data_IF_602118715155
#
_entry.id   IF_602118715155
#
_cell.length_a   1.000
_cell.length_b   1.000
_cell.length_c   1.000
_cell.angle_alpha   90.00
_cell.angle_beta   90.00
_cell.angle_gamma   90.00
#
_symmetry.space_group_name_H-M   'P 1'
#
loop_
_entity.id
_entity.type
_entity.pdbx_description
1 polymer ?
#
# COMPACT_ATOMS: atom_id res chain seq x y z
N UNK A 1 6.15 1.41 12.67
CA UNK A 1 6.20 2.45 11.56
C UNK A 1 4.72 3.19 11.43
N UNK A 2 4.67 4.55 11.10
CA UNK A 2 3.68 5.54 10.88
C UNK A 2 3.90 5.87 9.59
N UNK A 3 3.23 6.18 9.00
CA UNK A 3 3.64 6.76 7.56
C UNK A 3 4.08 8.22 7.53
N UNK A 4 3.47 8.87 8.35
CA UNK A 4 4.09 10.43 8.58
C UNK A 4 3.70 10.89 10.27
N UNK A 5 4.76 11.69 11.12
CA UNK A 5 3.96 11.94 12.34
C UNK A 5 3.10 13.17 12.04
N UNK A 6 2.08 13.19 11.17
CA UNK A 6 1.58 14.48 10.77
C UNK A 6 -0.21 14.22 10.78
N UNK A 7 -0.68 15.06 10.88
CA UNK A 7 -2.33 14.84 10.82
C UNK A 7 -2.62 16.38 10.21
N UNK A 8 -3.74 16.13 9.09
CA UNK A 8 -4.38 17.23 8.67
C UNK A 8 -3.26 18.64 8.42
N UNK A 9 -1.93 17.97 7.17
CA UNK A 9 -1.23 18.79 6.85
C UNK A 9 -1.54 18.50 5.51
N UNK A 10 -1.80 19.98 4.81
CA UNK A 10 -2.57 19.91 3.52
C UNK A 10 -1.22 19.39 2.22
N UNK A 11 -1.79 18.46 1.43
CA UNK A 11 -1.01 18.44 0.14
C UNK A 11 -0.43 19.85 -0.42
N UNK A 12 -1.36 20.75 -0.40
CA UNK A 12 -1.01 22.27 -0.91
C UNK A 12 -1.12 23.48 -0.20
N UNK A 13 -0.38 24.59 0.14
CA UNK A 13 -1.26 25.35 0.68
C UNK A 13 -2.38 26.09 0.50
N UNK A 14 -3.67 26.19 1.24
CA UNK A 14 -5.42 26.49 1.33
C UNK A 14 -5.58 25.16 0.69
N UNK A 15 -5.39 23.94 0.33
CA UNK A 15 -5.72 22.65 0.29
C UNK A 15 -6.95 22.11 1.10
N UNK A 16 -7.50 21.12 0.95
CA UNK A 16 -8.52 20.39 1.33
C UNK A 16 -8.24 18.85 1.54
N UNK A 17 -7.53 18.59 1.05
CA UNK A 17 -6.16 17.05 0.78
C UNK A 17 -5.82 17.05 2.05
N UNK A 18 -6.48 16.87 3.54
CA UNK A 18 -5.78 17.23 4.89
C UNK A 18 -5.85 15.81 5.39
N UNK A 19 -5.30 14.77 5.42
CA UNK A 19 -5.34 13.47 6.11
C UNK A 19 -4.74 13.39 7.85
N UNK A 20 -5.39 12.71 8.19
CA UNK A 20 -4.40 11.87 9.31
C UNK A 20 -3.37 10.75 8.80
N UNK A 21 -2.01 11.15 9.25
CA UNK A 21 -1.15 10.16 8.45
C UNK A 21 -0.55 9.30 9.54
N UNK A 22 -0.68 9.53 11.25
CA UNK A 22 -0.11 9.30 12.10
C UNK A 22 -0.35 7.29 12.39
N UNK A 23 -1.00 6.55 11.46
CA UNK A 23 -1.42 4.94 11.60
C UNK A 23 -0.12 4.44 10.38
N UNK A 24 -0.27 3.34 10.62
CA UNK A 24 0.60 2.60 10.34
C UNK A 24 -0.07 1.66 8.96
N UNK A 25 0.41 1.96 7.45
CA UNK A 25 -0.37 1.66 6.26
C UNK A 25 0.71 0.24 5.97
N UNK A 26 0.09 -1.02 6.32
CA UNK A 26 0.80 -1.87 5.51
C UNK A 26 1.64 -1.99 4.52
N UNK A 27 1.29 -1.71 3.36
CA UNK A 27 1.78 -1.28 2.24
C UNK A 27 3.14 -0.53 2.79
N UNK A 28 2.94 0.92 3.05
CA UNK A 28 3.59 1.68 3.53
C UNK A 28 5.06 1.01 4.17
N UNK A 29 4.70 0.52 5.26
CA UNK A 29 5.32 -0.45 5.93
C UNK A 29 6.20 -1.74 5.19
N UNK A 30 5.63 -1.93 4.53
CA UNK A 30 5.98 -3.45 3.75
C UNK A 30 7.31 -2.74 2.47
N UNK A 31 7.49 -1.02 2.20
CA UNK A 31 7.84 -0.99 1.27
C UNK A 31 9.02 -0.05 1.80
N UNK A 32 9.01 0.02 3.36
CA UNK A 32 10.24 0.83 4.17
C UNK A 32 10.91 -0.61 4.74
N UNK A 33 10.13 -1.65 4.88
CA UNK A 33 10.90 -2.72 5.48
C UNK A 33 11.90 -3.70 4.27
N UNK A 34 11.58 -3.21 3.08
CA UNK A 34 12.56 -3.72 1.99
C UNK A 34 13.84 -2.45 1.88
N UNK A 35 13.92 -1.41 2.13
CA UNK A 35 14.75 -0.42 2.38
C UNK A 35 15.57 -1.10 3.67
N UNK A 36 14.96 -1.34 4.64
CA UNK A 36 15.46 -1.49 5.76
C UNK A 36 16.86 -2.95 5.79
N UNK A 37 16.07 -3.89 5.06
CA UNK A 37 16.74 -4.93 5.07
C UNK A 37 17.84 -4.56 3.91
N UNK A 38 17.66 -3.76 2.77
CA UNK A 38 18.75 -3.52 1.95
C UNK A 38 19.93 -2.93 2.80
N UNK A 39 19.45 -1.98 3.62
CA UNK A 39 20.73 -0.74 4.76
C UNK A 39 21.01 -1.68 5.50
N UNK A 40 20.94 -2.54 5.73
CA UNK A 40 21.22 -3.77 7.03
C UNK A 40 20.87 -3.73 8.40
N UNK A 41 19.74 -3.54 8.14
CA UNK A 41 18.46 -3.23 9.78
C UNK A 41 17.60 -4.01 10.00
N UNK A 42 18.54 -5.50 10.05
CA UNK A 42 17.36 -6.42 10.34
C UNK A 42 17.29 -6.63 11.62
N UNK A 43 17.70 -5.90 12.43
CA UNK A 43 16.58 -5.83 13.82
C UNK A 43 15.10 -5.12 13.82
N UNK A 44 15.49 -4.30 12.94
CA UNK A 44 13.85 -3.20 12.83
C UNK A 44 13.40 -3.69 11.79
N UNK A 45 13.75 -4.90 11.05
CA UNK A 45 13.16 -5.69 10.08
C UNK A 45 12.21 -6.59 10.90
N UNK A 46 12.93 -7.33 11.58
CA UNK A 46 12.54 -8.36 12.64
C UNK A 46 11.17 -7.85 13.73
N UNK A 47 11.43 -7.11 14.14
CA UNK A 47 10.75 -6.20 14.67
C UNK A 47 9.59 -5.76 14.61
N UNK A 48 9.69 -5.26 13.07
CA UNK A 48 8.05 -4.69 12.07
C UNK A 48 7.42 -6.46 11.79
N UNK A 49 8.31 -7.21 11.29
CA UNK A 49 7.63 -8.49 11.23
C UNK A 49 6.96 -9.12 12.44
N UNK A 50 7.36 -8.85 14.01
CA UNK A 50 6.98 -9.73 14.76
C UNK A 50 5.65 -8.86 15.36
N UNK A 51 5.65 -7.27 15.00
CA UNK A 51 4.31 -6.48 15.29
C UNK A 51 3.42 -6.91 14.25
N UNK A 52 3.79 -7.20 13.16
CA UNK A 52 2.14 -8.03 11.86
C UNK A 52 2.28 -9.21 12.35
N UNK A 53 2.61 -9.84 12.88
CA UNK A 53 2.53 -11.31 13.56
C UNK A 53 1.31 -10.96 14.64
N UNK A 54 1.99 -10.37 15.80
CA UNK A 54 0.56 -9.53 16.75
C UNK A 54 -0.40 -9.16 16.17
N UNK A 55 -0.50 -7.81 15.17
CA UNK A 55 -1.25 -7.79 15.16
C UNK A 55 -2.09 -8.10 13.99
N UNK A 56 -2.15 -8.80 13.19
CA UNK A 56 -2.90 -9.27 12.27
C UNK A 56 -3.34 -10.81 11.99
N UNK A 57 -1.64 -12.00 12.98
CA UNK A 57 -1.44 -13.10 13.36
C UNK A 57 -3.04 -13.64 13.81
N UNK A 58 -3.40 -13.02 14.92
CA UNK A 58 -4.52 -13.62 15.51
C UNK A 58 -6.28 -13.02 15.01
N UNK A 59 -6.10 -12.26 13.66
CA UNK A 59 -7.53 -12.17 12.80
C UNK A 59 -8.03 -12.86 12.27
N UNK A 60 -9.68 -12.98 13.07
CA UNK A 60 -10.09 -13.84 12.30
C UNK A 60 -11.61 -13.73 11.20
N UNK A 61 -10.96 -12.04 10.73
CA UNK A 61 -11.87 -11.60 9.45
C UNK A 61 -11.02 -10.90 8.83
N UNK A 62 -11.36 -9.76 7.82
CA UNK A 62 -10.30 -9.33 6.87
C UNK A 62 -9.49 -8.67 7.41
N UNK A 63 -8.07 -8.46 6.92
CA UNK A 63 -7.13 -8.01 7.44
C UNK A 63 -7.57 -6.67 6.79
N UNK A 64 -7.47 -4.99 7.54
CA UNK A 64 -7.33 -3.87 7.46
C UNK A 64 -5.68 -3.05 6.56
N UNK A 65 -6.36 -2.24 5.92
CA UNK A 65 -5.23 -1.41 4.88
C UNK A 65 -4.22 -0.98 6.33
N UNK A 66 -4.56 -0.74 7.48
CA UNK A 66 -3.52 -0.08 8.34
C UNK A 66 -3.98 0.07 9.58
N UNK A 67 -3.27 0.33 10.35
CA UNK A 67 -3.55 0.02 12.20
C UNK A 67 -3.06 1.37 12.94
N UNK A 68 -3.38 1.03 14.11
CA UNK A 68 -2.56 2.53 15.50
C UNK A 68 -1.46 1.41 15.50
N UNK A 69 -0.47 2.09 16.10
CA UNK A 69 1.13 2.00 16.22
C UNK A 69 0.88 0.34 17.52
N UNK A 70 0.12 0.40 18.00
CA UNK A 70 -0.15 -0.41 18.78
C UNK A 70 -0.48 -1.57 18.18
N UNK A 71 -1.36 -1.99 17.17
CA UNK A 71 -2.00 -2.81 16.24
C UNK A 71 -3.54 -3.12 16.85
N UNK A 72 -3.85 -2.30 17.10
CA UNK A 72 -5.50 -1.19 16.92
C UNK A 72 -5.86 -1.66 15.63
N UNK A 73 -7.82 -1.03 15.68
CA UNK A 73 -8.31 -0.30 14.46
C UNK A 73 -7.92 0.80 14.77
N UNK A 74 -7.55 1.92 13.64
CA UNK A 74 -7.76 3.31 13.24
C UNK A 74 -9.23 3.40 13.16
N UNK A 75 -9.55 4.49 14.26
CA UNK A 75 -10.75 4.96 14.98
C UNK A 75 -11.58 5.45 13.32
N UNK A 76 -12.40 5.36 13.50
CA UNK A 76 -13.40 6.41 12.09
C UNK A 76 -12.48 7.70 12.13
N UNK A 77 -12.62 8.45 10.67
CA UNK A 77 -12.73 9.78 10.08
C UNK A 77 -13.60 10.77 10.66
N UNK A 78 -12.88 11.42 11.35
CA UNK A 78 -13.88 12.47 11.87
C UNK A 78 -12.97 14.39 11.83
N UNK A 79 -14.12 15.39 11.42
CA UNK A 79 -14.04 16.55 11.48
C UNK A 79 -13.80 17.43 12.94
N UNK A 80 -12.44 18.28 13.09
CA UNK A 80 -12.43 18.66 14.38
C UNK A 80 -12.34 20.28 13.94
N UNK A 81 -13.99 20.84 14.30
CA UNK A 81 -13.86 22.35 13.95
C UNK A 81 -13.39 23.12 14.84
N UNK A 82 -12.36 22.84 16.11
CA UNK A 82 -12.02 23.78 17.20
C UNK A 82 -10.53 23.91 16.86
N UNK A 83 -10.14 23.31 15.64
CA UNK A 83 -8.47 23.80 15.47
C UNK A 83 -8.95 24.91 14.01
N UNK A 84 -7.78 25.82 13.96
CA UNK A 84 -7.62 26.45 12.90
C UNK A 84 -6.92 25.81 11.51
N UNK A 85 -6.12 24.72 11.90
CA UNK A 85 -5.80 24.06 10.95
C UNK A 85 -4.15 24.46 10.63
N UNK A 86 -3.31 23.80 9.69
CA UNK A 86 -1.96 24.48 9.39
C UNK A 86 -2.62 25.65 8.47
N UNK A 87 -2.04 26.73 9.00
CA UNK A 87 -2.29 28.25 7.48
C UNK A 87 -3.69 27.95 7.54
N UNK A 88 -4.43 27.95 8.46
CA UNK A 88 -6.01 28.12 8.12
C UNK A 88 -6.24 26.74 6.98
N UNK A 89 -5.89 25.84 6.92
CA UNK A 89 -5.92 24.89 6.01
C UNK A 89 -7.30 24.16 6.47
N UNK A 90 -8.25 24.11 6.00
CA UNK A 90 -9.24 22.91 6.65
C UNK A 90 -9.96 21.75 5.50
N UNK A 91 -10.46 20.50 5.84
CA UNK A 91 -11.24 20.84 7.47
C UNK A 91 -9.85 19.34 8.49
N UNK A 92 -9.86 19.55 9.55
CA UNK A 92 -9.11 18.92 10.39
C UNK A 92 -9.33 17.78 10.54
N UNK A 93 -9.09 17.23 10.40
CA UNK A 93 -9.17 15.13 10.15
C UNK A 93 -8.42 14.30 11.66
N UNK A 94 -9.44 13.86 12.01
CA UNK A 94 -8.55 12.78 13.04
C UNK A 94 -9.36 11.25 12.95
N UNK A 95 -8.34 10.37 12.93
CA UNK A 95 -9.08 8.98 12.07
C UNK A 95 -8.80 9.53 10.18
N UNK A 96 -8.72 8.47 10.30
CA UNK A 96 -8.76 8.03 8.20
C UNK A 96 -9.56 7.34 7.81
N UNK A 97 -10.72 7.37 7.19
CA UNK A 97 -11.49 6.69 6.26
C UNK A 97 -11.36 5.55 5.10
N UNK A 98 -9.96 5.26 4.90
CA UNK A 98 -9.46 3.97 4.50
C UNK A 98 -9.17 3.47 5.17
N UNK A 99 -9.63 3.27 6.45
CA UNK A 99 -9.53 2.24 7.68
C UNK A 99 -10.67 1.12 7.28
N UNK A 100 -11.62 1.75 7.37
CA UNK A 100 -12.59 0.51 6.80
C UNK A 100 -12.88 0.23 5.19
N UNK A 101 -12.16 0.46 4.16
CA UNK A 101 -11.80 -0.03 2.84
C UNK A 101 -11.22 -1.30 2.71
N UNK A 102 -11.76 -2.19 1.80
CA UNK A 102 -11.03 -3.31 1.19
C UNK A 102 -9.69 -2.99 0.38
N UNK A 103 -8.73 -3.46 -0.06
CA UNK A 103 -7.75 -3.66 -0.17
C UNK A 103 -6.72 -4.80 -0.97
N UNK A 104 -7.73 -5.70 -1.59
CA UNK A 104 -6.80 -6.91 -1.72
C UNK A 104 -4.95 -7.12 -1.67
N UNK A 105 -4.94 -5.81 -2.42
CA UNK A 105 -3.26 -5.64 -2.29
C UNK A 105 -2.49 -5.83 -0.70
N UNK A 106 -3.19 -5.49 -0.20
CA UNK A 106 -2.68 -5.62 1.12
C UNK A 106 -2.22 -7.15 2.00
N UNK A 107 -3.12 -7.70 1.55
CA UNK A 107 -2.59 -9.16 1.60
C UNK A 107 -1.30 -9.67 0.83
N UNK A 108 -1.25 -9.27 -0.33
CA UNK A 108 0.30 -9.37 -1.10
C UNK A 108 1.61 -8.62 0.05
N UNK A 109 1.52 -7.60 0.16
CA UNK A 109 2.07 -6.68 0.71
C UNK A 109 2.64 -7.75 2.55
N UNK A 110 1.13 -8.19 2.80
CA UNK A 110 1.91 -8.98 4.30
C UNK A 110 2.98 -10.28 3.74
N UNK A 111 2.42 -10.78 2.51
CA UNK A 111 3.67 -11.91 2.12
C UNK A 111 4.93 -11.37 2.38
N UNK A 112 4.72 -10.40 1.10
CA UNK A 112 6.46 -10.11 0.99
C UNK A 112 7.00 -9.66 2.08
N UNK A 113 6.48 -8.92 3.06
CA UNK A 113 6.73 -8.58 4.64
C UNK A 113 7.31 -10.28 4.98
N UNK A 114 6.82 -11.40 5.08
CA UNK A 114 6.97 -12.63 5.51
C UNK A 114 8.15 -13.39 4.78
N UNK A 115 8.03 -12.99 3.67
CA UNK A 115 8.82 -13.37 2.38
C UNK A 115 10.53 -12.73 1.93
N UNK A 116 10.38 -11.42 2.45
CA UNK A 116 11.37 -10.56 2.54
C UNK A 116 12.25 -11.04 3.29
N UNK A 117 11.89 -10.88 4.82
CA UNK A 117 12.78 -11.50 5.93
C UNK A 117 13.45 -12.74 5.58
N UNK A 118 12.44 -13.57 5.52
CA UNK A 118 13.34 -15.01 5.40
C UNK A 118 14.34 -15.52 4.55
N UNK A 119 14.35 -14.52 3.59
CA UNK A 119 15.27 -13.63 2.33
C UNK A 119 16.33 -13.17 3.14
N UNK A 120 16.58 -12.72 3.68
CA UNK A 120 17.00 -11.50 4.63
C UNK A 120 17.88 -12.55 5.29
N UNK A 121 17.64 -14.19 5.83
CA UNK A 121 18.29 -14.73 6.54
C UNK A 121 17.80 -14.88 8.08
N UNK A 122 16.61 -13.77 8.42
CA UNK A 122 15.93 -13.81 9.39
C UNK A 122 14.43 -14.99 9.74
N UNK A 123 15.09 -15.77 10.84
CA UNK A 123 14.21 -16.76 10.85
C UNK A 123 12.97 -16.81 11.32
N UNK A 124 12.16 -17.32 10.45
CA UNK A 124 10.70 -17.59 10.35
C UNK A 124 10.04 -17.79 11.70
N UNK A 125 8.98 -16.91 12.12
CA UNK A 125 8.44 -17.50 13.43
C UNK A 125 7.61 -18.41 13.40
N UNK A 126 7.17 -18.91 14.36
CA UNK A 126 5.95 -20.17 14.17
C UNK A 126 4.72 -19.88 13.92
N UNK A 127 4.47 -18.81 13.95
CA UNK A 127 3.27 -18.32 13.48
C UNK A 127 3.31 -17.63 11.79
N UNK A 128 3.63 -17.59 11.65
CA UNK A 128 4.16 -17.52 10.13
C UNK A 128 3.29 -18.38 9.22
N UNK A 129 3.37 -19.16 9.65
CA UNK A 129 2.62 -20.42 8.37
C UNK A 129 1.05 -20.33 8.18
N UNK A 130 0.99 -20.55 10.11
CA UNK A 130 -0.60 -20.19 10.17
C UNK A 130 -1.26 -18.74 9.81
N UNK A 131 -0.60 -17.71 9.91
CA UNK A 131 -0.59 -16.68 9.42
C UNK A 131 -1.41 -16.85 7.70
N UNK A 132 0.15 -17.33 7.06
CA UNK A 132 0.48 -17.42 5.31
C UNK A 132 -1.10 -18.23 5.27
N UNK A 133 -1.36 -19.23 5.42
CA UNK A 133 -2.29 -20.03 5.28
C UNK A 133 -3.75 -19.51 5.56
N UNK A 134 -3.98 -19.25 6.53
CA UNK A 134 -5.16 -17.78 6.46
C UNK A 134 -5.35 -16.89 5.64
N UNK A 135 -4.45 -16.10 4.77
CA UNK A 135 -4.51 -15.21 4.27
C UNK A 135 -4.63 -15.61 2.78
N UNK A 136 -4.35 -16.88 2.42
CA UNK A 136 -4.61 -17.59 1.63
C UNK A 136 -5.83 -18.15 1.02
N UNK A 137 -6.08 -18.78 2.31
CA UNK A 137 -7.97 -18.69 2.37
C UNK A 137 -8.54 -17.86 2.32
N UNK A 138 -8.19 -16.72 2.95
CA UNK A 138 -9.12 -15.53 2.69
C UNK A 138 -9.22 -14.91 1.27
N UNK A 139 -8.10 -14.88 0.71
CA UNK A 139 -7.49 -14.54 -0.88
C UNK A 139 -8.31 -15.44 -1.47
N UNK A 140 -8.72 -16.83 -1.25
CA UNK A 140 -8.88 -18.05 -2.52
C UNK A 140 -10.58 -17.17 -1.89
N UNK A 141 -11.42 -16.88 -1.14
CA UNK A 141 -12.99 -17.06 -1.31
C UNK A 141 -13.51 -15.66 -1.13
N UNK A 142 -12.25 -14.24 -1.13
CA UNK A 142 -12.07 -13.24 -1.62
C UNK A 142 -11.64 -11.89 -2.46
N UNK A 143 -10.23 -12.74 -3.33
CA UNK A 143 -9.42 -12.04 -3.62
C UNK A 143 -10.07 -11.42 -5.55
N UNK A 144 -11.39 -11.78 -5.73
CA UNK A 144 -11.84 -12.04 -6.63
C UNK A 144 -13.15 -10.30 -6.52
N UNK A 145 -13.30 -9.85 -5.24
CA UNK A 145 -13.94 -8.73 -4.89
C UNK A 145 -13.55 -7.30 -5.44
N UNK A 146 -14.07 -6.75 -5.73
CA UNK A 146 -13.99 -5.24 -6.12
C UNK A 146 -13.32 -4.43 -4.85
N UNK A 147 -12.36 -3.19 -4.90
CA UNK A 147 -11.67 -2.85 -3.61
C UNK A 147 -11.07 -1.48 -3.58
N UNK A 148 -10.84 -0.48 -3.26
CA UNK A 148 -10.56 1.06 -2.82
C UNK A 148 -8.90 1.05 -3.74
N UNK A 149 -8.18 0.13 -4.10
CA UNK A 149 -6.86 0.24 -4.90
C UNK A 149 -6.26 1.05 -4.04
N UNK A 150 -4.72 1.18 -4.46
CA UNK A 150 -3.74 2.02 -3.46
C UNK A 150 -3.69 3.09 -3.12
N UNK A 151 -4.17 3.79 -3.93
CA UNK A 151 -5.09 5.52 -3.80
C UNK A 151 -5.94 5.66 -3.12
N UNK A 152 -6.67 5.02 -2.46
CA UNK A 152 -7.93 4.63 -1.18
C UNK A 152 -8.54 5.61 -1.64
N UNK A 153 -9.40 6.08 -2.88
CA UNK A 153 -9.95 6.31 -3.20
C UNK A 153 -11.35 6.04 -3.25
N UNK A 154 -12.28 7.91 -2.89
CA UNK A 154 -13.46 7.70 -1.69
C UNK A 154 -14.65 7.04 -2.78
N UNK A 155 -14.52 6.96 -3.88
CA UNK A 155 -14.96 6.34 -4.87
C UNK A 155 -15.54 4.69 -5.23
N UNK A 156 -16.56 4.72 -6.11
CA UNK A 156 -16.65 3.22 -6.08
C UNK A 156 -15.74 2.25 -6.30
N UNK A 157 -15.84 1.17 -5.30
CA UNK A 157 -14.74 -0.13 -5.10
C UNK A 157 -14.80 -0.74 -7.00
N UNK A 158 -13.05 -0.88 -7.26
CA UNK A 158 -13.16 -1.43 -8.77
C UNK A 158 -12.08 -2.25 -8.77
N UNK A 159 -11.76 -3.43 -10.19
CA UNK A 159 -10.68 -4.39 -9.97
C UNK A 159 -9.27 -3.44 -10.07
N UNK A 160 -8.47 -2.99 -9.09
CA UNK A 160 -7.18 -2.38 -9.71
C UNK A 160 -6.01 -3.34 -9.55
N UNK A 161 -6.35 -4.91 -8.71
CA UNK A 161 -5.00 -5.48 -8.87
C UNK A 161 -5.65 -7.05 -10.07
N UNK A 162 -5.29 -6.42 -11.56
CA UNK A 162 -5.69 -7.26 -12.49
C UNK A 162 -5.10 -8.54 -12.94
N UNK A 163 -3.79 -8.91 -12.32
CA UNK A 163 -3.39 -10.07 -12.47
C UNK A 163 -3.88 -11.03 -11.21
N UNK A 164 -4.44 -10.76 -10.53
CA UNK A 164 -5.31 -11.54 -9.37
C UNK A 164 -6.45 -11.62 -9.94
N UNK A 165 -7.04 -11.66 -11.42
CA UNK A 165 -8.24 -11.95 -11.83
C UNK A 165 -7.75 -13.12 -12.95
N UNK A 166 -6.42 -13.30 -13.35
CA UNK A 166 -6.02 -14.38 -14.38
C UNK A 166 -6.50 -13.40 -15.53
N UNK A 167 -6.24 -11.78 -15.72
CA UNK A 167 -6.81 -11.00 -17.04
C UNK A 167 -5.44 -10.53 -17.16
N UNK A 168 -4.33 -10.92 -17.91
CA UNK A 168 -3.31 -11.06 -18.07
C UNK A 168 -3.08 -9.79 -19.43
N UNK A 169 -4.41 -9.93 -20.14
CA UNK A 169 -4.49 -9.11 -21.72
C UNK A 169 -4.89 -7.60 -20.84
N UNK A 170 -5.71 -7.59 -19.93
CA UNK A 170 -6.31 -5.98 -19.54
C UNK A 170 -5.24 -5.75 -18.64
N UNK A 171 -4.50 -5.82 -17.71
CA UNK A 171 -3.19 -6.15 -16.94
C UNK A 171 -2.35 -5.42 -18.13
N UNK A 172 -1.82 -6.00 -19.08
CA UNK A 172 -0.64 -5.53 -20.26
C UNK A 172 -1.30 -4.22 -20.82
N UNK A 173 -2.78 -4.03 -21.27
CA UNK A 173 -3.25 -3.00 -22.09
C UNK A 173 -3.33 -1.68 -20.97
N UNK A 174 -3.74 -1.92 -19.23
CA UNK A 174 -3.45 -0.88 -18.81
C UNK A 174 -2.04 -0.49 -18.09
N UNK A 175 -0.97 -1.20 -18.13
CA UNK A 175 0.45 -1.37 -17.65
C UNK A 175 0.94 -0.23 -19.36
N UNK A 176 0.55 -0.71 -20.36
CA UNK A 176 1.00 0.08 -21.47
C UNK A 176 0.33 1.51 -21.63
N UNK A 177 -0.91 1.71 -21.22
CA UNK A 177 -1.23 3.49 -20.88
C UNK A 177 -0.24 3.96 -19.98
N UNK A 178 -0.21 3.24 -19.16
CA UNK A 178 0.92 4.25 -18.16
C UNK A 178 2.24 5.04 -19.03
N UNK A 179 3.35 4.44 -19.15
CA UNK A 179 4.07 4.96 -19.87
C UNK A 179 3.84 5.91 -21.16
N UNK A 180 2.89 5.44 -21.86
CA UNK A 180 2.44 7.03 -22.40
C UNK A 180 1.52 8.26 -22.41
N UNK A 181 1.55 8.27 -20.79
CA UNK A 181 1.04 9.61 -20.20
C UNK A 181 2.56 9.99 -19.44
N UNK A 182 3.79 9.51 -19.64
CA UNK A 182 4.91 9.83 -19.01
C UNK A 182 5.32 11.19 -19.71
N UNK A 183 6.10 12.40 -19.38
CA UNK A 183 6.72 13.21 -20.16
C UNK A 183 7.44 13.08 -21.21
N UNK A 184 8.14 14.18 -21.87
CA UNK A 184 8.99 14.09 -22.69
C UNK A 184 10.40 13.41 -22.16
N UNK A 185 10.39 13.40 -21.19
CA UNK A 185 11.68 12.61 -20.25
C UNK A 185 11.48 11.21 -20.04
N UNK A 186 10.24 10.58 -19.82
CA UNK A 186 9.80 9.62 -19.55
C UNK A 186 9.05 9.60 -17.70
N UNK A 187 8.86 10.75 -17.45
CA UNK A 187 8.89 10.69 -15.62
C UNK A 187 7.43 10.95 -15.62
N UNK A 188 6.99 10.76 -14.30
CA UNK A 188 5.15 10.47 -13.77
C UNK A 188 5.04 10.97 -12.68
N UNK A 189 3.98 11.44 -12.98
CA UNK A 189 2.99 12.08 -11.56
C UNK A 189 2.64 10.98 -10.77
N UNK A 190 2.26 11.96 -9.70
CA UNK A 190 1.40 10.98 -8.69
C UNK A 190 0.07 10.46 -9.21
N UNK A 191 -0.76 11.40 -10.06
CA UNK A 191 -2.06 11.12 -10.39
C UNK A 191 -1.95 11.40 -11.81
N UNK A 192 -3.08 11.24 -12.49
CA UNK A 192 -3.16 11.61 -14.18
C UNK A 192 -4.81 12.27 -13.89
N UNK A 193 -4.48 13.94 -13.97
CA UNK A 193 -6.37 14.66 -14.26
C UNK A 193 -6.20 14.03 -15.78
N UNK A 194 -7.42 13.40 -15.38
CA UNK A 194 -8.59 12.20 -16.82
C UNK A 194 -9.55 13.52 -17.59
N UNK A 195 -9.98 14.77 -16.61
CA UNK A 195 -10.58 15.66 -17.21
C UNK A 195 -9.94 16.83 -17.88
N UNK A 196 -8.85 16.95 -17.37
CA UNK A 196 -7.79 17.99 -18.26
C UNK A 196 -6.25 17.39 -19.46
N UNK A 197 -6.26 15.83 -18.97
CA UNK A 197 -5.76 15.41 -19.69
C UNK A 197 -4.46 15.19 -19.48
N UNK A 198 -3.99 15.93 -18.51
CA UNK A 198 -2.43 16.07 -18.07
C UNK A 198 -2.05 15.16 -16.91
N UNK A 199 -0.82 15.22 -16.31
CA UNK A 199 -0.18 14.41 -14.73
C UNK A 199 -0.43 15.69 -14.16
N UNK A 200 -0.70 15.10 -12.72
CA UNK A 200 -1.37 16.06 -11.30
C UNK A 200 -0.56 15.67 -10.02
N UNK A 201 -0.43 16.09 -9.15
CA UNK A 201 0.36 15.92 -7.62
C UNK A 201 1.54 15.94 -7.96
N UNK A 202 2.27 15.38 -7.21
CA UNK A 202 3.39 15.42 -6.86
C UNK A 202 4.26 14.76 -7.96
N UNK A 203 5.46 15.70 -8.62
CA UNK A 203 6.04 15.40 -9.74
C UNK A 203 7.42 15.61 -9.76
N UNK A 204 8.26 14.79 -10.30
CA UNK A 204 8.00 13.62 -10.72
C UNK A 204 8.15 12.50 -9.38
N UNK A 205 6.97 11.85 -9.12
CA UNK A 205 6.48 11.24 -8.04
C UNK A 205 7.22 9.41 -8.32
N UNK A 206 8.20 9.50 -7.08
CA UNK A 206 8.61 8.27 -7.22
C UNK A 206 8.79 6.68 -7.12
N UNK A 207 6.60 6.38 -6.22
CA UNK A 207 6.32 5.24 -5.89
C UNK A 207 5.71 4.99 -7.67
N UNK A 208 4.93 5.95 -8.58
CA UNK A 208 4.66 5.68 -9.52
C UNK A 208 5.85 5.20 -10.76
N UNK A 209 6.57 5.59 -10.83
CA UNK A 209 7.71 5.08 -11.23
C UNK A 209 8.29 3.55 -11.04
N UNK A 210 8.53 3.49 -9.26
CA UNK A 210 8.81 2.13 -8.50
C UNK A 210 7.61 0.96 -9.17
N UNK A 211 6.41 1.44 -8.89
CA UNK A 211 4.99 0.75 -9.58
C UNK A 211 5.37 0.35 -10.32
N UNK A 212 5.42 1.54 -11.52
CA UNK A 212 5.62 0.64 -13.00
C UNK A 212 7.04 -0.16 -13.49
N UNK A 213 8.39 0.15 -12.70
CA UNK A 213 8.98 -0.82 -12.80
C UNK A 213 8.64 -2.36 -12.70
N UNK A 214 8.02 -2.57 -11.16
CA UNK A 214 7.70 -3.73 -10.19
C UNK A 214 6.50 -4.32 -11.23
N UNK A 215 5.88 -4.00 -11.73
CA UNK A 215 4.53 -4.38 -12.38
C UNK A 215 5.34 -4.64 -13.61
N UNK A 216 6.40 -3.83 -14.63
CA UNK A 216 7.09 -4.31 -15.77
C UNK A 216 8.01 -5.92 -15.36
N UNK A 217 8.57 -5.69 -14.22
CA UNK A 217 9.54 -7.15 -13.72
C UNK A 217 8.13 -8.48 -13.89
N UNK A 218 7.39 -8.68 -13.26
CA UNK A 218 5.98 -9.06 -12.63
C UNK A 218 5.23 -9.54 -13.87
N UNK A 219 4.86 -8.69 -15.08
CA UNK A 219 4.59 -9.13 -16.51
C UNK A 219 5.34 -9.65 -17.33
N UNK A 220 6.82 -9.16 -16.84
CA UNK A 220 7.93 -10.29 -17.70
C UNK A 220 8.07 -11.17 -17.79
N UNK A 221 7.64 -11.73 -16.14
CA UNK A 221 8.15 -13.06 -16.25
C UNK A 221 9.33 -13.12 -15.44
N UNK A 222 10.17 -12.05 -14.98
CA UNK A 222 11.57 -11.81 -14.72
C UNK A 222 11.47 -12.56 -13.07
N UNK A 223 10.01 -12.30 -12.45
CA UNK A 223 10.03 -12.76 -11.02
C UNK A 223 9.48 -14.44 -11.13
N UNK A 224 9.47 -15.35 -12.21
CA UNK A 224 8.97 -16.47 -12.59
C UNK A 224 11.13 -17.40 -12.98
N UNK A 225 11.78 -15.85 -13.35
CA UNK A 225 13.10 -16.71 -14.02
C UNK A 225 14.10 -17.47 -13.13
N UNK A 226 13.64 -17.58 -11.34
CA UNK A 226 14.13 -17.71 -10.37
C UNK A 226 13.60 -18.96 -9.74
N UNK A 227 12.17 -18.94 -10.26
CA UNK A 227 11.95 -20.36 -10.30
C UNK A 227 12.42 -21.70 -10.47
N UNK A 228 13.03 -21.37 -11.91
CA UNK A 228 13.14 -22.29 -12.44
C UNK A 228 14.82 -23.15 -12.14
N UNK A 229 15.45 -22.02 -11.27
CA UNK A 229 17.21 -22.73 -10.98
C UNK A 229 16.83 -22.97 -9.09
N UNK A 230 16.25 -23.95 -9.32
CA UNK A 230 16.05 -25.18 -7.90
C UNK A 230 15.92 -26.51 -8.39
#
# INVERSE_FOLDING_TARGET
MIAAPTTSLPEAPGGELNWDYRYCWLRDASFALEALLEAGFHDEARAWRDWLLRTIGHARGRIHVMYCVAGSHVPNEREVGRFAGWQGARPVRFGNAACTQYQPDVFGEAFDCLYLTRRAGIVAAQEEAELEARLIGWLLDHGGKPGSGIWETRGRARHYTLSLRGDEDEAIAQFERVPAVANDVGLLAEEYDVGKERLAGNFPQALSHLAVVKTAMLLSGSAQGHRRAR
#
